data_IF_635404145704
#
_entry.id   IF_635404145704
#
_cell.length_a   1.000
_cell.length_b   1.000
_cell.length_c   1.000
_cell.angle_alpha   90.00
_cell.angle_beta   90.00
_cell.angle_gamma   90.00
#
_symmetry.space_group_name_H-M   'P 1'
#
loop_
_entity.id
_entity.type
_entity.pdbx_description
1 polymer ?
#
# COMPACT_ATOMS: atom_id res chain seq x y z
N UNK A 1 -16.64 13.17 6.58
CA UNK A 1 -17.49 12.08 7.31
C UNK A 1 -16.49 11.28 6.39
N UNK A 2 -15.37 10.22 7.68
CA UNK A 2 -15.31 9.43 7.56
C UNK A 2 -16.50 8.29 8.00
N UNK A 3 -16.85 7.34 6.72
CA UNK A 3 -17.63 6.53 6.93
C UNK A 3 -17.81 6.04 7.84
N UNK A 4 -17.40 5.30 9.00
CA UNK A 4 -16.84 4.43 10.04
C UNK A 4 -18.08 3.24 10.76
N UNK A 5 -17.94 2.83 9.10
CA UNK A 5 -18.73 1.58 9.24
C UNK A 5 -18.83 0.29 8.24
N UNK A 6 -17.28 0.05 8.36
CA UNK A 6 -16.43 -0.86 7.68
C UNK A 6 -15.80 -1.94 8.94
N UNK A 7 -16.56 -2.93 8.99
CA UNK A 7 -16.12 -4.14 10.34
C UNK A 7 -14.69 -4.42 10.03
N UNK A 8 -14.22 -4.45 8.61
CA UNK A 8 -12.89 -4.62 8.57
C UNK A 8 -11.74 -3.40 7.96
N UNK A 9 -12.24 -2.48 7.98
CA UNK A 9 -11.12 -1.30 8.45
C UNK A 9 -10.13 -1.21 9.39
N UNK A 10 -10.97 -1.27 10.61
CA UNK A 10 -10.42 -1.60 11.82
C UNK A 10 -9.10 -2.52 11.89
N UNK A 11 -9.00 -3.78 11.72
CA UNK A 11 -8.15 -4.91 10.90
C UNK A 11 -7.05 -4.46 10.25
N UNK A 12 -7.91 -3.99 8.95
CA UNK A 12 -6.75 -3.61 7.88
C UNK A 12 -5.72 -2.23 8.59
N UNK A 13 -6.43 -1.88 8.73
CA UNK A 13 -5.10 -0.64 9.73
C UNK A 13 -4.43 -1.33 10.33
N UNK A 14 -4.62 -1.85 11.60
CA UNK A 14 -3.73 -2.60 12.32
C UNK A 14 -2.68 -3.31 11.39
N UNK A 15 -3.14 -4.10 10.52
CA UNK A 15 -2.11 -4.97 9.66
C UNK A 15 -1.53 -4.10 8.88
N UNK A 16 -2.26 -3.12 8.42
CA UNK A 16 -0.89 -1.89 7.39
C UNK A 16 0.27 -1.30 8.55
N UNK A 17 -0.56 -0.92 9.84
CA UNK A 17 1.02 0.09 10.79
C UNK A 17 1.77 -1.46 11.31
N UNK A 18 1.41 -2.91 11.31
CA UNK A 18 2.32 -3.94 11.44
C UNK A 18 3.42 -3.25 10.30
N UNK A 19 2.78 -3.32 8.98
CA UNK A 19 3.84 -3.24 7.48
C UNK A 19 4.53 -1.86 8.01
N UNK A 20 3.86 -0.70 8.20
CA UNK A 20 4.98 0.46 8.17
C UNK A 20 6.17 0.44 8.90
N UNK A 21 5.64 -0.32 10.56
CA UNK A 21 6.96 -0.09 11.01
C UNK A 21 7.94 -1.30 10.45
N UNK A 22 7.78 -2.72 9.80
CA UNK A 22 8.78 -3.07 9.15
C UNK A 22 9.38 -2.82 7.87
N UNK A 23 8.24 -2.17 7.10
CA UNK A 23 8.87 -1.13 6.04
C UNK A 23 9.85 -0.04 6.40
N UNK A 24 9.61 0.59 7.54
CA UNK A 24 10.77 1.86 7.62
C UNK A 24 11.80 1.37 8.40
N UNK A 25 12.47 -0.26 8.86
CA UNK A 25 13.44 -1.00 8.93
C UNK A 25 14.01 -0.78 7.18
N UNK A 26 13.21 -1.23 6.31
CA UNK A 26 14.22 -1.05 5.14
C UNK A 26 14.18 -0.43 4.23
N UNK A 27 13.85 1.26 4.98
CA UNK A 27 13.72 2.39 4.41
C UNK A 27 12.46 2.81 3.70
N UNK A 28 11.10 1.90 3.37
CA UNK A 28 10.22 2.13 3.01
C UNK A 28 9.30 3.26 3.33
N UNK A 29 8.72 4.14 2.77
CA UNK A 29 8.04 5.32 3.87
C UNK A 29 6.84 5.07 3.44
N UNK A 30 5.75 4.38 3.94
CA UNK A 30 4.27 4.16 4.21
C UNK A 30 3.34 5.58 4.00
N UNK A 31 3.05 6.38 3.38
CA UNK A 31 2.10 7.50 3.26
C UNK A 31 0.19 6.92 2.88
N UNK A 32 0.05 7.85 3.38
CA UNK A 32 -1.93 8.18 3.58
C UNK A 32 -2.16 9.15 3.06
N UNK A 33 -2.59 9.36 2.01
CA UNK A 33 -3.47 10.07 1.19
C UNK A 33 -4.73 10.16 0.94
N UNK A 34 -5.42 11.38 1.21
CA UNK A 34 -6.87 11.40 0.95
C UNK A 34 -6.84 12.51 -0.64
N UNK A 35 -6.20 12.22 -1.15
CA UNK A 35 -5.88 13.58 -2.70
C UNK A 35 -7.17 12.84 -3.46
N UNK A 36 -8.18 12.48 -3.63
CA UNK A 36 -8.89 12.13 -4.75
C UNK A 36 -8.48 12.36 -6.06
N UNK A 37 -8.00 13.52 -6.14
CA UNK A 37 -7.15 14.56 -7.59
C UNK A 37 -6.63 14.18 -7.83
N UNK A 38 -5.19 13.58 -6.52
CA UNK A 38 -3.71 13.17 -7.00
C UNK A 38 -4.42 11.37 -8.02
N UNK A 39 -4.93 10.78 -7.23
CA UNK A 39 -5.76 9.36 -7.28
C UNK A 39 -6.03 9.20 -8.47
N UNK A 40 -6.97 10.61 -9.40
CA UNK A 40 -8.07 10.36 -10.51
C UNK A 40 -6.97 10.39 -11.79
N UNK A 41 -5.97 11.35 -10.86
CA UNK A 41 -4.53 11.38 -12.04
C UNK A 41 -3.69 10.29 -12.54
N UNK A 42 -3.24 9.54 -11.22
CA UNK A 42 -2.75 8.68 -11.60
C UNK A 42 -3.81 7.13 -11.95
N UNK A 43 -4.87 7.89 -12.30
CA UNK A 43 -5.73 6.26 -12.65
C UNK A 43 -6.44 5.64 -11.67
N UNK A 44 -6.78 5.88 -10.35
CA UNK A 44 -7.44 5.26 -9.33
C UNK A 44 -9.07 5.68 -9.00
N UNK A 45 -9.89 5.39 -9.11
CA UNK A 45 -11.40 5.21 -9.10
C UNK A 45 -11.89 4.82 -8.09
N UNK A 46 -11.07 3.25 -7.50
CA UNK A 46 -11.90 3.03 -6.32
C UNK A 46 -11.19 2.98 -5.35
N UNK A 47 -11.38 3.43 -4.17
CA UNK A 47 -10.48 3.34 -2.50
C UNK A 47 -11.45 2.24 -1.64
N UNK A 48 -10.66 1.94 -0.56
CA UNK A 48 -9.29 1.78 -0.53
C UNK A 48 -8.33 1.01 -1.62
N UNK A 49 -6.94 1.73 -2.09
CA UNK A 49 -6.49 1.55 -3.00
C UNK A 49 -5.16 1.84 -2.45
N UNK A 50 -4.32 0.62 -2.74
CA UNK A 50 -2.67 0.31 -2.23
C UNK A 50 -1.77 1.29 -3.74
N UNK A 51 -0.66 1.82 -3.76
CA UNK A 51 0.32 1.83 -4.87
C UNK A 51 1.98 2.03 -3.66
N UNK A 52 2.79 1.26 -4.94
CA UNK A 52 3.75 1.25 -4.40
C UNK A 52 4.52 2.12 -5.34
N UNK A 53 5.52 2.95 -4.65
CA UNK A 53 6.31 4.07 -6.06
C UNK A 53 7.38 3.58 -5.92
N UNK A 54 8.37 2.85 -6.58
CA UNK A 54 9.91 2.73 -7.09
C UNK A 54 10.16 3.74 -7.69
N UNK A 55 11.32 4.38 -7.04
CA UNK A 55 11.91 5.25 -8.19
C UNK A 55 10.97 6.05 -8.92
N UNK A 56 9.80 6.44 -8.36
CA UNK A 56 8.96 7.46 -9.48
C UNK A 56 7.88 6.28 -10.16
N UNK A 57 8.16 5.48 -9.88
CA UNK A 57 7.07 4.87 -10.88
C UNK A 57 6.11 3.78 -10.60
N UNK A 58 5.22 4.61 -10.35
CA UNK A 58 3.68 4.32 -9.17
C UNK A 58 3.41 2.46 -10.13
N UNK A 59 3.51 1.89 -9.12
CA UNK A 59 2.65 0.70 -9.05
C UNK A 59 1.32 -0.01 -8.27
N UNK A 60 0.58 -0.35 -9.26
CA UNK A 60 -0.66 -0.34 -8.52
C UNK A 60 -1.11 -1.89 -7.92
N UNK A 61 -1.56 -1.51 -6.69
CA UNK A 61 -1.90 -3.39 -5.92
C UNK A 61 -3.46 -3.26 -6.50
N UNK A 62 -4.06 -4.38 -7.50
CA UNK A 62 -5.10 -4.82 -7.76
C UNK A 62 -5.95 -5.90 -6.60
N UNK A 63 -5.20 -6.48 -5.57
CA UNK A 63 -5.60 -7.50 -4.83
C UNK A 63 -6.37 -6.96 -4.03
N UNK A 64 -7.15 -7.69 -2.79
CA UNK A 64 -7.31 -7.50 -1.74
C UNK A 64 -6.52 -6.86 -0.85
N UNK A 65 -6.81 -5.77 0.17
CA UNK A 65 -5.85 -5.49 1.32
C UNK A 65 -5.70 -6.22 2.34
N UNK A 66 -5.42 -7.70 2.17
CA UNK A 66 -5.19 -8.51 3.55
C UNK A 66 -3.24 -8.63 3.83
N UNK A 67 -3.27 -8.14 4.98
CA UNK A 67 -1.79 -8.26 5.13
C UNK A 67 -0.62 -9.25 4.33
N UNK A 68 -1.24 -10.94 4.54
CA UNK A 68 -0.23 -11.62 3.59
C UNK A 68 -0.55 -11.00 2.35
N UNK A 69 -1.11 -10.45 1.84
CA UNK A 69 -0.81 -10.65 0.20
C UNK A 69 -0.77 -9.38 -0.12
N UNK A 70 -0.46 -7.98 0.78
CA UNK A 70 0.22 -6.55 0.46
C UNK A 70 1.44 -6.89 1.38
N UNK A 71 2.09 -8.18 1.97
CA UNK A 71 3.89 -8.29 2.69
C UNK A 71 4.03 -9.20 1.30
N UNK A 72 3.26 -9.77 0.88
CA UNK A 72 3.98 -10.37 0.01
C UNK A 72 4.06 -9.97 -1.78
N UNK A 73 3.55 -8.91 -1.90
CA UNK A 73 3.38 -8.15 -2.85
C UNK A 73 4.46 -7.42 -2.50
N UNK A 74 4.78 -6.58 -1.54
CA UNK A 74 6.45 -5.85 -1.08
C UNK A 74 7.28 -7.33 -1.48
N UNK A 75 7.27 -8.24 -0.55
CA UNK A 75 8.04 -9.17 -0.94
C UNK A 75 8.23 -9.60 -2.29
N UNK A 76 7.66 -9.29 -2.96
CA UNK A 76 7.71 -10.25 -4.52
C UNK A 76 8.22 -8.85 -5.66
N UNK A 77 7.93 -7.60 -5.31
CA UNK A 77 8.68 -6.70 -5.86
C UNK A 77 9.78 -6.25 -5.63
N UNK A 78 10.06 -6.06 -3.81
CA UNK A 78 11.12 -5.89 -3.26
C UNK A 78 12.53 -6.89 -3.88
N UNK A 79 11.92 -8.44 -3.49
CA UNK A 79 12.86 -9.23 -3.69
C UNK A 79 13.18 -9.50 -5.40
N UNK A 80 12.44 -9.64 -6.18
CA UNK A 80 12.65 -9.78 -7.70
C UNK A 80 14.01 -8.76 -8.09
N UNK A 81 13.82 -7.70 -7.92
CA UNK A 81 14.92 -6.83 -7.67
C UNK A 81 15.85 -6.25 -6.92
N UNK A 82 16.29 -7.02 -5.52
CA UNK A 82 17.44 -7.04 -4.94
C UNK A 82 17.72 -8.42 -5.19
N UNK A 83 17.95 -9.56 -6.46
CA UNK A 83 18.62 -10.68 -6.72
C UNK A 83 19.64 -9.37 -8.11
N UNK A 84 19.25 -8.02 -8.34
CA UNK A 84 20.14 -7.49 -9.40
C UNK A 84 21.34 -6.51 -8.92
N UNK A 85 21.34 -6.66 -7.47
CA UNK A 85 22.77 -5.94 -6.89
C UNK A 85 23.75 -7.23 -6.56
#
# INVERSE_FOLDING_TARGET
MQSDDCEECPDILEELETIDDDTDQHGIQFVKSKDAKLASEIGIFSFPALVYYETGVPIMYDGKLDLGLVLYFFFYYFLSRNRRK
#
